data_IF_042752706379
#
_entry.id   IF_042752706379
#
_cell.length_a   1.000
_cell.length_b   1.000
_cell.length_c   1.000
_cell.angle_alpha   90.00
_cell.angle_beta   90.00
_cell.angle_gamma   90.00
#
_symmetry.space_group_name_H-M   'P 1'
#
loop_
_entity.id
_entity.type
_entity.pdbx_description
1 polymer ?
#
# COMPACT_ATOMS: atom_id res chain seq x y z
N UNK A 1 -18.92 -4.09 -4.74
CA UNK A 1 -18.90 -3.54 -3.92
C UNK A 1 -20.34 -2.48 -3.40
N UNK A 2 -21.51 -2.06 -4.80
CA UNK A 2 -21.94 -1.32 -5.11
C UNK A 2 -23.61 -1.73 -4.56
N UNK A 3 -23.58 -3.21 -4.17
CA UNK A 3 -25.16 -3.65 -3.51
C UNK A 3 -25.38 -2.60 -2.34
N UNK A 4 -27.22 -2.54 -2.31
CA UNK A 4 -27.56 -1.42 -1.41
C UNK A 4 -27.82 -2.51 -0.38
N UNK A 5 -27.93 -4.19 -0.46
CA UNK A 5 -28.35 -4.73 0.05
C UNK A 5 -27.04 -5.54 1.29
N UNK A 6 -25.71 -4.53 1.28
CA UNK A 6 -24.57 -5.13 1.57
C UNK A 6 -23.62 -3.77 2.54
N UNK A 7 -24.14 -3.56 3.83
CA UNK A 7 -23.76 -2.65 3.98
C UNK A 7 -22.51 -2.58 4.46
N UNK A 8 -21.70 -3.97 5.00
CA UNK A 8 -20.53 -4.16 5.81
C UNK A 8 -19.49 -5.87 5.10
N UNK A 9 -18.39 -5.28 5.13
CA UNK A 9 -17.96 -6.37 4.56
C UNK A 9 -16.76 -7.08 5.90
N UNK A 10 -16.14 -8.43 6.12
CA UNK A 10 -15.49 -8.74 7.34
C UNK A 10 -14.89 -9.91 6.83
N UNK A 11 -13.40 -9.98 7.30
CA UNK A 11 -12.59 -10.85 6.96
C UNK A 11 -11.26 -11.25 7.94
N UNK A 12 -11.28 -12.16 8.36
CA UNK A 12 -9.77 -11.77 9.27
C UNK A 12 -8.72 -11.03 8.82
N UNK A 13 -8.22 -10.74 9.67
CA UNK A 13 -6.57 -10.10 9.19
C UNK A 13 -5.62 -11.57 8.32
N UNK A 14 -4.62 -10.89 7.48
CA UNK A 14 -4.01 -11.86 6.94
C UNK A 14 -3.11 -12.55 7.75
N UNK A 15 -3.32 -14.13 7.71
CA UNK A 15 -2.11 -14.97 8.34
C UNK A 15 -0.84 -15.06 7.82
N UNK A 16 -0.65 -13.98 7.09
CA UNK A 16 0.90 -13.46 6.94
C UNK A 16 1.53 -12.15 7.11
N UNK A 17 2.46 -12.16 7.41
CA UNK A 17 3.10 -10.72 7.58
C UNK A 17 2.63 -10.18 9.42
N UNK A 18 2.20 -10.99 9.72
CA UNK A 18 1.53 -10.64 11.58
C UNK A 18 2.62 -10.64 12.56
N UNK A 19 3.85 -11.13 12.04
CA UNK A 19 4.42 -11.32 13.48
C UNK A 19 5.47 -9.53 13.93
N UNK A 20 6.19 -9.54 14.89
CA UNK A 20 6.64 -8.33 15.35
C UNK A 20 7.86 -7.58 14.18
N UNK A 21 8.00 -6.97 13.39
CA UNK A 21 8.46 -5.88 12.93
C UNK A 21 7.87 -6.51 11.03
N UNK A 22 7.00 -7.11 10.60
CA UNK A 22 5.81 -7.54 9.56
C UNK A 22 4.75 -6.37 9.34
N UNK A 23 4.31 -6.69 7.95
CA UNK A 23 3.01 -5.41 7.93
C UNK A 23 1.86 -5.20 8.61
N UNK A 24 1.22 -6.61 8.91
CA UNK A 24 -0.08 -6.78 9.26
C UNK A 24 -1.18 -6.57 8.91
N UNK A 25 -0.85 -7.01 7.48
CA UNK A 25 -2.28 -6.37 6.44
C UNK A 25 -3.62 -7.25 6.97
N UNK A 26 -4.40 -6.65 6.22
CA UNK A 26 -5.80 -7.23 6.00
C UNK A 26 -6.08 -8.81 4.93
N UNK A 27 -6.97 -9.54 5.24
CA UNK A 27 -7.12 -10.46 3.82
C UNK A 27 -7.69 -9.38 2.21
N UNK A 28 -8.83 -8.30 2.92
CA UNK A 28 -9.63 -7.58 1.72
C UNK A 28 -7.71 -6.04 1.73
N UNK A 29 -8.05 -5.63 0.33
CA UNK A 29 -7.01 -5.01 0.30
C UNK A 29 -7.29 -3.72 0.22
N UNK A 30 -8.70 -3.93 -0.21
CA UNK A 30 -9.41 -2.47 -1.08
C UNK A 30 -10.45 -1.57 -0.23
N UNK A 31 -10.11 -1.10 1.36
CA UNK A 31 -10.54 -0.47 1.93
C UNK A 31 -11.01 0.94 1.24
N UNK A 32 -9.97 1.53 0.59
CA UNK A 32 -10.87 2.94 0.25
C UNK A 32 -11.99 2.91 -0.99
N UNK A 33 -11.88 1.60 -2.02
CA UNK A 33 -12.97 1.36 -3.08
C UNK A 33 -14.40 0.62 -1.66
N UNK A 34 -14.25 -0.01 -0.33
CA UNK A 34 -15.35 -0.10 0.39
C UNK A 34 -15.87 1.30 1.09
N UNK A 35 -15.23 2.31 1.39
CA UNK A 35 -15.41 3.26 1.77
C UNK A 35 -15.80 4.37 0.53
N UNK A 36 -15.60 4.01 -0.38
CA UNK A 36 -15.97 5.12 -1.17
C UNK A 36 -17.13 4.80 -2.11
N UNK A 37 -17.56 3.28 -1.65
CA UNK A 37 -18.93 2.75 -2.09
C UNK A 37 -19.85 3.10 -0.52
N UNK A 38 -20.18 3.56 0.39
CA UNK A 38 -20.54 3.87 1.67
C UNK A 38 -20.25 2.30 2.54
N UNK A 39 -19.38 1.83 2.23
CA UNK A 39 -19.24 0.20 2.88
C UNK A 39 -18.53 0.34 4.43
N UNK A 40 -18.48 -0.21 5.13
CA UNK A 40 -17.73 -0.44 6.37
C UNK A 40 -16.72 -1.82 5.94
N UNK A 41 -15.50 -1.94 6.13
CA UNK A 41 -14.85 -3.01 6.70
C UNK A 41 -14.38 -3.56 8.08
N UNK A 42 -14.64 -4.28 8.78
CA UNK A 42 -14.14 -4.82 9.85
C UNK A 42 -13.37 -5.93 9.42
N UNK A 43 -12.43 -5.55 10.42
CA UNK A 43 -11.07 -6.63 10.47
C UNK A 43 -11.51 -7.21 11.49
N UNK A 44 -11.50 -9.13 11.74
CA UNK A 44 -11.79 -10.06 12.54
C UNK A 44 -10.11 -10.14 13.27
N UNK A 45 -9.77 -9.70 14.09
CA UNK A 45 -8.31 -9.27 14.39
C UNK A 45 -8.47 -10.67 15.68
N UNK A 46 -7.77 -11.76 14.95
CA UNK A 46 -8.18 -12.77 15.37
C UNK A 46 -6.08 -13.19 15.94
N UNK A 47 -6.12 -12.57 16.93
CA UNK A 47 -3.88 -12.52 17.10
C UNK A 47 -4.19 -13.66 17.86
N UNK A 48 -3.02 -14.44 17.62
CA UNK A 48 -2.65 -15.53 18.69
C UNK A 48 -1.53 -14.58 19.65
N UNK A 49 -1.53 -14.12 20.73
CA UNK A 49 -1.02 -13.59 21.23
C UNK A 49 -0.44 -14.58 21.90
N UNK A 50 0.91 -14.38 23.11
CA UNK A 50 1.40 -14.79 23.92
C UNK A 50 1.03 -16.05 24.87
N UNK A 51 -0.09 -15.73 25.18
CA UNK A 51 -1.04 -16.24 26.17
C UNK A 51 -1.47 -17.17 25.36
N UNK A 52 -1.53 -17.91 23.25
CA UNK A 52 -2.10 -18.69 23.53
C UNK A 52 -0.94 -20.12 23.52
N UNK A 53 -1.89 -20.84 24.53
CA UNK A 53 -0.89 -22.42 25.16
C UNK A 53 -0.67 -23.49 24.15
N UNK A 54 -1.59 -23.79 22.95
CA UNK A 54 -1.20 -24.65 22.02
C UNK A 54 0.34 -24.65 21.23
N UNK A 55 0.93 -25.83 20.97
CA UNK A 55 1.98 -25.32 19.80
C UNK A 55 0.99 -24.79 18.50
N UNK A 56 1.82 -23.53 18.33
CA UNK A 56 1.69 -22.88 17.06
C UNK A 56 2.69 -22.08 16.63
N UNK A 57 3.65 -22.13 14.89
CA UNK A 57 3.85 -21.05 14.56
C UNK A 57 3.44 -19.48 14.35
N UNK A 58 1.99 -19.16 15.02
CA UNK A 58 1.19 -18.29 14.60
C UNK A 58 1.61 -17.67 15.77
N UNK A 59 2.07 -18.02 16.59
CA UNK A 59 2.15 -17.03 18.32
C UNK A 59 3.05 -16.22 18.39
N UNK A 60 2.53 -14.65 19.00
CA UNK A 60 3.37 -13.90 19.59
C UNK A 60 4.66 -14.05 20.72
N UNK A 61 5.69 -13.74 20.54
CA UNK A 61 6.62 -14.68 21.43
C UNK A 61 6.58 -13.86 23.14
N UNK A 62 5.97 -12.65 22.60
CA UNK A 62 5.89 -12.37 24.12
C UNK A 62 5.10 -11.01 24.35
N UNK A 63 4.99 -10.21 25.33
CA UNK A 63 3.14 -9.48 25.79
C UNK A 63 3.69 -8.28 24.67
N UNK A 64 5.05 -8.15 24.76
CA UNK A 64 5.54 -6.45 23.92
C UNK A 64 4.93 -7.21 22.74
N UNK A 65 5.34 -7.94 22.12
CA UNK A 65 4.88 -8.08 20.69
C UNK A 65 3.16 -8.10 20.45
N UNK A 66 2.96 -8.61 21.21
CA UNK A 66 1.33 -9.30 21.66
C UNK A 66 0.48 -7.76 21.65
N UNK A 67 0.70 -6.81 22.52
CA UNK A 67 0.60 -5.28 22.64
C UNK A 67 1.16 -4.32 21.40
N UNK A 68 2.10 -4.62 21.04
CA UNK A 68 2.39 -3.77 19.71
C UNK A 68 1.92 -4.24 18.21
N UNK A 69 1.32 -5.82 18.23
CA UNK A 69 0.30 -6.44 17.30
C UNK A 69 -0.99 -5.92 17.13
N UNK A 70 -1.84 -5.50 18.47
CA UNK A 70 -3.04 -5.04 18.83
C UNK A 70 -2.79 -3.43 18.55
N UNK A 71 -1.60 -2.29 18.87
CA UNK A 71 -1.53 -1.03 18.46
C UNK A 71 -1.27 -1.17 16.99
N UNK A 72 -1.17 -1.93 16.49
CA UNK A 72 -0.56 -2.15 14.70
C UNK A 72 -2.29 -2.14 14.15
N UNK A 73 -3.07 -3.42 14.71
CA UNK A 73 -4.32 -3.53 14.55
C UNK A 73 -4.97 -1.78 14.43
N UNK A 74 -4.76 -1.17 15.71
CA UNK A 74 -5.66 0.10 15.51
C UNK A 74 -5.26 0.96 14.68
N UNK A 75 -4.03 1.20 14.55
CA UNK A 75 -2.75 2.23 14.06
C UNK A 75 -3.80 2.08 12.41
N UNK A 76 -2.96 0.58 11.80
CA UNK A 76 -4.17 0.14 10.60
C UNK A 76 -5.12 0.85 10.76
N UNK A 77 -6.20 0.72 11.30
CA UNK A 77 -7.69 0.32 11.26
C UNK A 77 -7.94 2.42 11.02
N UNK A 78 -7.02 3.43 12.02
CA UNK A 78 -7.69 4.58 12.15
C UNK A 78 -7.21 4.86 10.57
N UNK A 79 -5.77 4.54 10.23
CA UNK A 79 -5.09 5.15 9.05
C UNK A 79 -6.16 4.86 7.71
N UNK A 80 -6.56 3.58 7.79
CA UNK A 80 -6.97 3.58 6.49
C UNK A 80 -8.83 3.46 6.59
N UNK A 81 -9.34 3.67 7.46
CA UNK A 81 -10.77 3.87 7.69
C UNK A 81 -11.86 2.64 8.19
N UNK A 82 -11.27 1.34 8.56
CA UNK A 82 -11.49 0.03 9.08
C UNK A 82 -11.51 0.19 10.45
N UNK A 83 -12.62 -0.78 11.04
CA UNK A 83 -13.30 -1.15 12.02
C UNK A 83 -12.52 -2.66 12.55
N UNK A 84 -12.20 -2.65 13.64
CA UNK A 84 -11.97 -3.77 14.31
C UNK A 84 -12.55 -4.75 15.40
N UNK A 85 -12.65 -5.68 15.27
CA UNK A 85 -13.48 -7.06 16.31
C UNK A 85 -11.88 -7.81 16.61
N UNK A 86 -11.72 -7.79 17.68
CA UNK A 86 -11.12 -8.72 18.92
C UNK A 86 -12.14 -9.97 18.62
N UNK A 87 -11.39 -10.89 17.71
CA UNK A 87 -12.16 -11.73 17.44
C UNK A 87 -11.40 -13.32 18.77
N UNK A 88 -11.81 -13.92 19.56
CA UNK A 88 -11.17 -14.80 20.80
C UNK A 88 -11.98 -16.01 20.38
N UNK A 89 -11.12 -16.53 19.09
CA UNK A 89 -10.93 -17.56 18.26
C UNK A 89 -10.83 -18.66 19.11
N UNK A 90 -9.71 -18.95 19.73
CA UNK A 90 -9.29 -19.44 20.63
C UNK A 90 -9.37 -19.71 22.04
N UNK A 91 -10.41 -18.61 22.20
CA UNK A 91 -11.07 -18.54 23.58
C UNK A 91 -10.55 -17.04 24.06
N UNK A 92 -11.30 -17.09 25.30
CA UNK A 92 -11.39 -15.62 25.47
C UNK A 92 -9.88 -15.45 26.23
N UNK A 93 -9.09 -16.11 27.37
CA UNK A 93 -8.06 -15.77 28.11
C UNK A 93 -6.76 -15.31 26.88
N UNK A 94 -7.70 -15.53 25.49
CA UNK A 94 -6.02 -14.93 25.14
C UNK A 94 -5.91 -13.27 24.62
N UNK A 95 -6.53 -12.72 25.48
CA UNK A 95 -6.74 -11.43 25.60
C UNK A 95 -5.82 -10.68 27.33
N UNK A 96 -6.17 -11.67 28.14
CA UNK A 96 -6.12 -11.36 29.58
C UNK A 96 -4.62 -11.46 30.05
N UNK A 97 -4.16 -10.00 29.79
CA UNK A 97 -3.10 -9.47 30.47
C UNK A 97 -3.41 -7.89 30.44
N UNK A 98 -3.22 -7.22 31.35
CA UNK A 98 -3.25 -5.80 31.74
C UNK A 98 -2.88 -4.78 30.99
N UNK A 99 -1.46 -5.55 30.08
CA UNK A 99 -1.23 -4.29 28.96
C UNK A 99 -1.92 -4.27 27.82
N UNK A 100 -2.45 -5.87 27.53
CA UNK A 100 -3.42 -5.87 26.33
C UNK A 100 -4.31 -4.95 26.57
N UNK A 101 -5.00 -5.20 28.00
CA UNK A 101 -6.78 -4.68 27.80
C UNK A 101 -6.96 -3.35 28.03
N UNK A 102 -5.28 -2.82 28.68
CA UNK A 102 -5.39 -1.25 29.24
C UNK A 102 -5.09 -0.70 27.45
N UNK A 103 -4.12 -1.21 26.80
CA UNK A 103 -4.23 -0.78 25.49
C UNK A 103 -5.16 -0.82 24.72
N UNK A 104 -6.47 -1.96 24.46
CA UNK A 104 -7.52 -2.02 23.54
C UNK A 104 -8.44 -0.84 24.59
N UNK A 105 -8.29 -0.85 25.82
CA UNK A 105 -9.28 0.17 26.53
C UNK A 105 -8.77 1.49 26.01
N UNK A 106 -7.82 1.76 25.50
CA UNK A 106 -6.97 3.15 25.25
C UNK A 106 -7.59 3.15 24.01
N UNK A 107 -7.49 2.30 22.98
CA UNK A 107 -7.87 2.59 21.26
C UNK A 107 -9.36 2.79 21.80
N UNK A 108 -9.94 1.80 22.12
CA UNK A 108 -11.73 1.94 22.06
C UNK A 108 -12.13 3.14 22.64
N UNK A 109 -11.22 3.85 23.58
CA UNK A 109 -11.55 5.49 23.93
C UNK A 109 -11.50 6.04 22.63
N UNK A 110 -10.44 5.89 21.79
CA UNK A 110 -9.65 6.99 20.89
C UNK A 110 -10.90 6.60 19.64
N UNK A 111 -11.24 5.32 19.37
CA UNK A 111 -12.65 5.10 18.59
C UNK A 111 -13.99 6.02 18.62
N UNK A 112 -14.01 5.80 20.39
CA UNK A 112 -15.20 6.51 21.15
C UNK A 112 -15.34 8.35 20.32
N UNK A 113 -14.23 8.69 20.61
CA UNK A 113 -13.37 10.42 20.28
C UNK A 113 -13.78 10.83 18.67
N UNK A 114 -13.45 9.87 17.85
CA UNK A 114 -13.34 10.13 16.54
C UNK A 114 -14.56 9.22 15.38
N UNK A 115 -15.42 9.01 15.90
CA UNK A 115 -16.70 7.22 15.72
C UNK A 115 -17.45 8.09 14.41
N UNK A 116 -17.32 9.85 14.30
CA UNK A 116 -18.02 10.77 13.34
C UNK A 116 -16.96 11.76 12.94
N UNK A 117 -16.31 11.68 13.31
CA UNK A 117 -15.11 12.68 12.89
C UNK A 117 -14.70 12.18 11.37
N UNK A 118 -15.22 13.17 10.23
CA UNK A 118 -15.15 13.38 8.70
C UNK A 118 -13.21 13.83 8.94
N UNK A 119 -12.62 13.04 8.94
CA UNK A 119 -11.21 13.05 8.21
C UNK A 119 -11.32 13.12 6.63
N UNK A 120 -10.51 14.14 6.45
CA UNK A 120 -9.68 14.09 4.97
C UNK A 120 -9.02 12.74 4.97
N UNK A 121 -8.65 11.76 3.84
CA UNK A 121 -7.35 11.06 3.32
C UNK A 121 -6.25 12.25 3.50
N UNK A 122 -5.27 11.65 3.83
CA UNK A 122 -4.12 12.23 3.67
C UNK A 122 -3.13 11.46 2.73
N UNK A 123 -3.59 10.87 1.96
CA UNK A 123 -2.84 9.93 0.99
C UNK A 123 -2.52 10.52 -0.89
N UNK A 124 -1.17 10.62 -0.83
CA UNK A 124 -0.77 11.07 -2.28
C UNK A 124 -1.15 10.33 -3.06
N UNK A 125 -1.36 9.15 -3.10
CA UNK A 125 -1.37 7.55 -3.96
C UNK A 125 -2.46 7.03 -4.32
N UNK A 126 -3.29 6.74 -5.33
CA UNK A 126 -3.63 5.26 -5.33
C UNK A 126 -3.63 4.39 -6.02
N UNK A 127 -3.99 3.26 -5.30
CA UNK A 127 -3.34 1.70 -5.70
C UNK A 127 -4.58 1.69 -6.31
N UNK A 128 -4.93 0.99 -7.43
CA UNK A 128 -5.82 -0.08 -8.24
C UNK A 128 -5.27 -1.45 -8.27
N UNK A 129 -5.92 -2.09 -8.06
CA UNK A 129 -5.84 -3.69 -8.31
C UNK A 129 -7.41 -4.28 -8.73
N UNK A 130 -7.02 -5.24 -9.99
CA UNK A 130 -7.80 -6.03 -10.08
C UNK A 130 -7.76 -7.71 -9.49
N UNK A 131 -8.96 -7.45 -8.43
CA UNK A 131 -8.48 -8.71 -7.65
C UNK A 131 -9.01 -10.65 -8.46
N UNK A 132 -9.74 -9.78 -9.42
CA UNK A 132 -9.75 -11.17 -10.38
C UNK A 132 -8.81 -11.71 -10.88
N UNK A 133 -8.81 -13.07 -10.59
CA UNK A 133 -7.72 -14.10 -11.50
C UNK A 133 -7.07 -13.85 -12.94
N UNK A 134 -7.55 -13.22 -13.48
CA UNK A 134 -6.92 -12.83 -15.20
C UNK A 134 -5.46 -12.27 -15.06
N UNK A 135 -4.60 -13.08 -14.49
CA UNK A 135 -3.20 -12.92 -14.63
C UNK A 135 -2.63 -14.04 -14.93
N UNK A 136 -2.49 -14.03 -16.34
CA UNK A 136 -1.89 -15.55 -16.96
C UNK A 136 -0.61 -16.08 -16.22
N UNK A 137 -0.13 -15.23 -15.36
CA UNK A 137 1.51 -15.72 -14.90
C UNK A 137 1.59 -15.66 -13.62
N UNK A 138 1.26 -16.72 -13.00
CA UNK A 138 1.14 -16.89 -11.49
C UNK A 138 2.70 -16.03 -10.52
N UNK A 139 3.52 -16.46 -11.18
CA UNK A 139 5.17 -15.42 -10.51
C UNK A 139 4.98 -14.06 -10.87
N UNK A 140 3.89 -13.77 -11.92
CA UNK A 140 3.58 -11.99 -11.20
C UNK A 140 2.58 -11.85 -10.67
N UNK A 141 1.65 -12.86 -10.40
CA UNK A 141 0.94 -12.47 -9.51
C UNK A 141 1.82 -12.69 -7.80
N UNK A 142 2.49 -13.49 -7.68
CA UNK A 142 3.62 -13.63 -6.65
C UNK A 142 4.16 -12.11 -6.38
N UNK A 143 4.33 -11.55 -7.28
CA UNK A 143 5.73 -10.54 -7.38
C UNK A 143 4.51 -9.31 -7.11
N UNK A 144 3.38 -9.07 -7.57
CA UNK A 144 2.69 -8.05 -7.23
C UNK A 144 1.54 -7.90 -6.16
N UNK A 145 1.07 -9.17 -5.98
CA UNK A 145 0.57 -9.28 -4.87
C UNK A 145 0.87 -9.85 -3.32
N UNK A 146 1.89 -10.38 -3.24
CA UNK A 146 2.70 -11.09 -2.57
C UNK A 146 3.98 -10.15 -2.14
N UNK A 147 4.65 -9.70 -2.65
CA UNK A 147 5.46 -8.80 -2.85
C UNK A 147 5.38 -7.83 -2.65
N UNK A 148 4.88 -7.13 -3.70
CA UNK A 148 4.73 -5.58 -3.80
C UNK A 148 3.58 -5.65 -2.76
N UNK A 149 2.04 -5.85 -2.95
CA UNK A 149 1.37 -4.99 -2.65
C UNK A 149 1.06 -5.24 -0.98
N UNK A 150 1.54 -6.36 -1.02
CA UNK A 150 1.14 -6.81 1.11
C UNK A 150 2.99 -6.50 1.54
N UNK A 151 3.82 -7.00 1.03
CA UNK A 151 5.26 -6.52 1.77
C UNK A 151 6.05 -5.07 1.39
N UNK A 152 5.89 -4.74 0.68
CA UNK A 152 6.73 -3.70 -0.26
C UNK A 152 5.86 -2.43 0.12
N UNK A 153 4.34 -2.23 -0.71
CA UNK A 153 3.79 -1.33 -0.35
C UNK A 153 3.35 -0.28 0.97
N UNK A 154 3.33 -1.27 2.13
CA UNK A 154 3.09 -0.69 3.39
C UNK A 154 4.62 -0.36 4.18
N UNK A 155 5.24 -0.61 3.84
CA UNK A 155 6.96 -0.39 4.01
C UNK A 155 8.15 0.68 3.41
N UNK A 156 6.91 1.53 2.37
CA UNK A 156 7.41 2.37 1.35
C UNK A 156 7.89 4.08 2.32
N UNK A 157 7.31 3.87 3.00
CA UNK A 157 6.88 5.54 4.11
C UNK A 157 6.04 6.53 3.58
N UNK A 158 5.38 6.16 2.27
CA UNK A 158 3.92 6.72 2.00
C UNK A 158 3.06 6.25 1.88
N UNK A 159 2.04 7.87 2.59
CA UNK A 159 0.63 7.18 2.26
C UNK A 159 -0.05 6.74 1.28
N UNK A 160 -1.22 6.05 1.12
CA UNK A 160 -1.87 5.48 -0.12
C UNK A 160 -3.09 4.96 0.32
N UNK A 161 -3.67 4.75 -0.24
CA UNK A 161 -5.11 4.34 -0.62
C UNK A 161 -5.75 3.21 -1.72
N UNK A 162 -6.02 1.93 -1.56
CA UNK A 162 -6.13 0.95 -2.38
C UNK A 162 -7.56 0.88 -2.91
N UNK A 163 -7.51 1.09 -3.92
CA UNK A 163 -9.21 0.56 -4.63
C UNK A 163 -9.14 -0.65 -5.37
N UNK A 164 -10.41 -0.93 -5.93
CA UNK A 164 -10.98 -2.37 -6.65
C UNK A 164 -10.42 -1.23 -8.17
N UNK A 165 -10.02 -1.85 -9.08
CA UNK A 165 -9.72 -0.92 -10.51
C UNK A 165 -11.12 -1.02 -10.94
N UNK A 166 -12.48 -1.44 -11.24
CA UNK A 166 -13.42 -1.12 -11.16
C UNK A 166 -14.26 0.19 -10.90
N UNK A 167 -13.59 1.10 -9.48
CA UNK A 167 -13.68 2.24 -9.06
C UNK A 167 -13.02 3.45 -9.62
N UNK A 168 -12.08 2.98 -10.99
CA UNK A 168 -11.80 4.40 -11.55
C UNK A 168 -12.83 4.96 -12.44
N UNK A 169 -13.79 4.18 -12.57
CA UNK A 169 -15.02 5.20 -13.41
C UNK A 169 -15.78 6.18 -12.30
N UNK A 170 -15.66 5.51 -10.71
CA UNK A 170 -16.27 6.35 -9.84
C UNK A 170 -16.47 7.88 -10.10
N UNK A 171 -17.50 9.19 -10.35
CA UNK A 171 -16.95 10.23 -10.15
C UNK A 171 -16.57 10.81 -8.56
N UNK A 172 -17.18 10.19 -7.77
CA UNK A 172 -16.50 10.65 -6.09
C UNK A 172 -14.76 10.35 -5.88
N UNK A 173 -14.19 9.31 -6.89
CA UNK A 173 -12.94 9.06 -6.49
C UNK A 173 -12.04 10.62 -6.60
N UNK A 174 -11.13 10.42 -5.32
CA UNK A 174 -10.20 11.56 -5.04
C UNK A 174 -9.39 12.21 -5.98
N UNK A 175 -8.77 13.03 -6.24
CA UNK A 175 -7.70 13.28 -6.79
C UNK A 175 -6.20 12.83 -6.04
N UNK A 176 -5.32 12.28 -6.31
CA UNK A 176 -3.99 12.12 -6.62
C UNK A 176 -3.02 12.67 -7.15
N UNK A 177 -1.68 12.14 -6.64
CA UNK A 177 -0.47 13.13 -7.43
C UNK A 177 -0.07 11.48 -8.21
N UNK A 178 -0.18 10.02 -7.28
CA UNK A 178 0.31 9.10 -8.34
C UNK A 178 -1.18 8.23 -8.34
N UNK A 179 -1.27 7.98 -9.28
CA UNK A 179 -1.99 6.38 -9.38
C UNK A 179 -1.64 5.46 -9.68
N UNK A 180 -1.39 4.09 -9.11
CA UNK A 180 -0.74 2.53 -8.96
C UNK A 180 -1.51 1.88 -9.89
N UNK A 181 -1.42 1.10 -10.89
CA UNK A 181 -2.13 0.20 -11.35
C UNK A 181 -1.55 -1.14 -11.41
N UNK A 182 -2.07 -1.82 -10.21
CA UNK A 182 -0.90 -3.30 -10.21
C UNK A 182 -0.82 -4.26 -10.98
N UNK A 183 -2.18 -4.54 -11.34
CA UNK A 183 -2.42 -5.57 -12.33
C UNK A 183 -3.40 -5.22 -13.60
N UNK A 184 -3.60 -4.32 -13.73
CA UNK A 184 -4.53 -3.88 -15.07
C UNK A 184 -4.19 -4.47 -16.56
N UNK A 185 -4.23 -6.15 -16.76
CA UNK A 185 -3.81 -6.64 -17.77
C UNK A 185 -4.99 -6.22 -18.52
N UNK A 186 -6.40 -6.80 -18.26
CA UNK A 186 -7.11 -6.76 -19.13
C UNK A 186 -8.30 -5.38 -18.36
N UNK A 187 -8.44 -4.39 -19.19
CA UNK A 187 -9.72 -3.02 -19.55
C UNK A 187 -10.20 -2.88 -19.80
N UNK A 188 -11.57 -3.24 -19.24
CA UNK A 188 -12.90 -2.61 -20.65
C UNK A 188 -12.98 -0.99 -20.81
N UNK A 189 -13.17 -1.12 -21.81
CA UNK A 189 -13.84 0.20 -22.66
C UNK A 189 -13.90 1.43 -21.50
N UNK A 190 -14.66 1.26 -20.36
CA UNK A 190 -14.73 2.56 -19.86
C UNK A 190 -13.92 2.66 -18.91
N UNK A 191 -13.17 1.82 -18.16
CA UNK A 191 -12.05 1.51 -17.24
C UNK A 191 -10.84 1.94 -18.18
N UNK A 192 -10.65 2.02 -19.18
CA UNK A 192 -9.49 2.21 -20.22
C UNK A 192 -10.08 3.79 -20.39
N UNK A 193 -10.91 4.56 -20.18
CA UNK A 193 -11.38 5.80 -20.71
C UNK A 193 -11.31 6.59 -19.52
N UNK A 194 -11.44 6.11 -18.40
CA UNK A 194 -11.38 6.71 -17.31
C UNK A 194 -10.19 6.66 -16.32
N UNK A 195 -8.95 5.73 -16.84
CA UNK A 195 -7.48 5.87 -16.82
C UNK A 195 -6.84 7.01 -17.17
N UNK A 196 -7.73 6.80 -18.82
CA UNK A 196 -6.39 8.00 -19.74
C UNK A 196 -7.05 9.60 -19.15
N UNK A 197 -8.26 9.54 -18.76
CA UNK A 197 -8.83 10.65 -18.07
C UNK A 197 -7.56 11.19 -17.05
N UNK A 198 -7.73 10.49 -16.09
CA UNK A 198 -6.92 10.54 -14.82
C UNK A 198 -5.43 10.95 -14.88
N UNK A 199 -4.92 9.97 -15.93
CA UNK A 199 -3.75 10.15 -16.63
C UNK A 199 -3.11 11.78 -16.99
N UNK A 200 -4.02 11.95 -17.61
CA UNK A 200 -4.72 13.34 -17.96
C UNK A 200 -4.41 14.47 -17.38
N UNK A 201 -5.17 14.45 -16.24
CA UNK A 201 -4.92 15.45 -15.07
C UNK A 201 -3.62 16.34 -14.95
N UNK A 202 -3.71 17.67 -14.89
CA UNK A 202 -2.35 18.53 -14.91
C UNK A 202 -1.83 17.76 -13.33
N UNK A 203 -0.46 17.25 -13.48
CA UNK A 203 0.81 17.20 -12.42
C UNK A 203 0.05 15.38 -11.79
N UNK A 204 -0.62 15.24 -12.68
CA UNK A 204 -0.51 13.44 -12.11
C UNK A 204 0.22 12.52 -12.91
N UNK A 205 0.79 11.71 -12.01
CA UNK A 205 1.35 10.45 -12.31
C UNK A 205 0.93 8.93 -12.83
N UNK A 206 0.33 8.60 -13.55
CA UNK A 206 0.56 6.97 -13.83
C UNK A 206 1.21 6.31 -13.98
N UNK A 207 1.54 4.71 -13.13
CA UNK A 207 2.20 4.07 -13.07
C UNK A 207 1.99 2.73 -13.53
N UNK A 208 1.82 1.76 -14.27
CA UNK A 208 1.64 0.97 -14.60
C UNK A 208 2.77 -0.25 -14.52
N UNK A 209 2.20 -1.74 -14.19
CA UNK A 209 3.20 -2.46 -14.08
C UNK A 209 2.40 -3.44 -15.30
N UNK A 210 3.69 -4.75 -15.57
CA UNK A 210 3.73 -5.81 -16.43
C UNK A 210 3.02 -5.72 -17.51
N UNK A 211 2.21 -6.30 -17.74
CA UNK A 211 1.13 -6.07 -18.86
C UNK A 211 -0.07 -5.72 -18.81
N UNK A 212 -0.08 -4.44 -18.67
CA UNK A 212 -1.09 -3.05 -17.96
C UNK A 212 -1.66 -3.06 -19.75
N UNK A 213 -2.76 -3.25 -19.89
CA UNK A 213 -3.40 -2.66 -20.91
C UNK A 213 -3.40 -4.05 -22.00
N UNK A 214 -2.79 -4.68 -21.59
CA UNK A 214 -2.55 -6.00 -22.74
C UNK A 214 -3.94 -6.28 -23.16
N UNK A 215 -4.79 -6.77 -22.89
CA UNK A 215 -6.08 -7.14 -23.48
C UNK A 215 -7.40 -5.98 -23.33
N UNK A 216 -7.90 -5.83 -24.31
CA UNK A 216 -9.45 -4.89 -24.27
C UNK A 216 -10.44 -5.31 -24.36
N UNK A 217 -10.91 -6.76 -23.85
CA UNK A 217 -12.12 -7.17 -23.99
C UNK A 217 -12.26 -7.76 -25.91
N UNK A 218 -11.59 -7.58 -26.47
CA UNK A 218 -11.80 -7.53 -27.75
C UNK A 218 -10.16 -8.63 -28.69
N UNK A 219 -9.18 -7.65 -28.11
CA UNK A 219 -8.02 -7.60 -29.12
C UNK A 219 -7.00 -7.92 -27.86
N UNK A 220 -5.75 -8.48 -28.09
CA UNK A 220 -5.12 -8.30 -27.25
C UNK A 220 -3.51 -8.28 -27.73
N UNK A 221 -2.52 -7.25 -27.19
CA UNK A 221 -1.09 -6.85 -28.09
C UNK A 221 -0.60 -6.19 -27.05
N UNK A 222 0.68 -5.34 -27.46
CA UNK A 222 1.65 -4.31 -27.24
C UNK A 222 0.73 -3.42 -27.67
N UNK A 223 -0.21 -2.96 -28.71
CA UNK A 223 -1.17 -2.05 -29.26
C UNK A 223 -1.44 -2.00 -28.50
N UNK A 224 -2.67 -2.16 -27.75
CA UNK A 224 -3.39 -2.04 -26.56
C UNK A 224 -2.83 -1.61 -25.13
N UNK A 225 -1.47 -2.25 -24.97
CA UNK A 225 -0.78 -1.23 -24.23
C UNK A 225 -0.41 -0.03 -23.91
N UNK A 226 0.06 0.33 -25.31
CA UNK A 226 0.37 1.73 -26.16
C UNK A 226 -0.18 2.67 -25.88
N UNK A 227 -1.80 2.15 -26.32
CA UNK A 227 -3.27 3.00 -26.46
C UNK A 227 -3.14 3.29 -24.66
N UNK A 228 -3.52 2.46 -23.68
CA UNK A 228 -3.44 2.59 -22.66
C UNK A 228 -2.43 3.45 -22.03
N UNK A 229 -1.49 3.37 -21.95
CA UNK A 229 0.20 3.71 -21.05
C UNK A 229 0.71 4.87 -22.15
N UNK A 230 0.15 5.42 -23.59
CA UNK A 230 0.60 5.92 -24.51
C UNK A 230 2.06 6.31 -24.61
N UNK A 231 3.02 4.63 -24.58
CA UNK A 231 4.34 4.58 -24.85
C UNK A 231 3.98 3.39 -25.70
N UNK A 232 5.23 3.56 -26.91
CA UNK A 232 5.01 2.24 -27.71
C UNK A 232 5.83 1.36 -27.10
N UNK A 233 5.51 0.35 -27.06
CA UNK A 233 6.40 -1.14 -27.12
C UNK A 233 6.61 -2.63 -28.33
N UNK A 234 7.64 -2.81 -27.71
CA UNK A 234 7.89 -4.15 -28.79
C UNK A 234 7.71 -5.43 -27.86
N UNK A 235 7.35 -6.31 -28.62
CA UNK A 235 7.81 -7.83 -27.17
C UNK A 235 9.21 -8.45 -27.55
N UNK A 236 9.60 -8.97 -26.76
CA UNK A 236 10.70 -9.53 -26.56
C UNK A 236 10.59 -11.09 -25.68
N UNK A 237 11.16 -12.14 -26.36
CA UNK A 237 11.06 -13.55 -25.51
C UNK A 237 12.79 -13.82 -25.38
N UNK A 238 13.27 -14.19 -24.07
CA UNK A 238 14.52 -14.38 -23.68
C UNK A 238 14.38 -16.06 -24.12
N UNK A 239 15.83 -16.60 -23.89
CA UNK A 239 15.61 -18.02 -23.84
C UNK A 239 16.41 -18.29 -23.05
N UNK A 240 17.35 -17.77 -21.67
CA UNK A 240 18.13 -17.60 -20.96
C UNK A 240 17.12 -17.88 -19.77
N UNK A 241 17.61 -18.89 -18.89
CA UNK A 241 17.05 -19.69 -17.47
C UNK A 241 17.12 -19.11 -16.61
N UNK A 242 18.34 -18.41 -16.50
CA UNK A 242 19.04 -17.58 -15.49
C UNK A 242 18.44 -16.01 -15.01
N UNK A 243 17.48 -16.12 -13.44
CA UNK A 243 17.46 -14.80 -13.21
C UNK A 243 18.31 -13.70 -13.68
N UNK A 244 18.01 -12.95 -13.50
CA UNK A 244 18.43 -11.13 -13.95
C UNK A 244 17.94 -10.36 -13.16
N UNK A 245 18.92 -9.34 -12.34
CA UNK A 245 17.92 -8.17 -11.92
C UNK A 245 17.45 -6.94 -12.96
N UNK A 246 16.49 -6.35 -13.12
CA UNK A 246 15.82 -5.14 -13.51
C UNK A 246 17.15 -4.13 -13.13
N UNK A 247 17.89 -3.43 -13.51
CA UNK A 247 18.91 -2.35 -12.93
C UNK A 247 18.20 -0.64 -13.45
N UNK A 248 17.90 0.04 -12.66
CA UNK A 248 17.76 1.24 -12.83
C UNK A 248 18.39 2.14 -12.47
N UNK A 249 18.28 3.30 -13.60
CA UNK A 249 18.93 4.40 -13.78
C UNK A 249 19.69 4.96 -12.89
N UNK A 250 19.38 4.86 -11.55
CA UNK A 250 19.92 5.47 -10.54
C UNK A 250 20.66 4.35 -9.40
N UNK A 251 21.56 3.65 -10.65
CA UNK A 251 22.07 2.59 -10.02
C UNK A 251 21.64 1.57 -9.21
N UNK A 252 20.08 1.31 -8.46
CA UNK A 252 19.82 0.44 -8.19
C UNK A 252 19.12 -0.86 -8.90
N UNK A 253 19.81 -2.08 -8.21
CA UNK A 253 19.01 -3.55 -8.70
C UNK A 253 18.13 -3.69 -8.19
N UNK A 254 16.76 -4.05 -8.69
CA UNK A 254 15.44 -4.79 -7.81
C UNK A 254 15.91 -6.35 -8.00
N UNK A 255 15.29 -7.19 -7.64
CA UNK A 255 15.67 -8.58 -7.10
C UNK A 255 15.42 -9.27 -8.23
N UNK A 256 16.56 -10.24 -8.42
CA UNK A 256 16.63 -11.18 -9.68
C UNK A 256 15.72 -12.19 -9.96
N UNK A 257 15.35 -12.00 -11.08
CA UNK A 257 14.06 -12.19 -11.57
C UNK A 257 14.03 -13.36 -13.07
N UNK A 258 13.65 -13.93 -12.95
CA UNK A 258 13.18 -14.83 -14.30
C UNK A 258 12.14 -14.27 -15.12
N UNK A 259 12.40 -13.34 -16.37
CA UNK A 259 11.55 -12.91 -16.99
C UNK A 259 11.35 -13.19 -18.37
N UNK A 260 10.91 -14.52 -18.67
CA UNK A 260 11.18 -14.73 -20.16
C UNK A 260 10.53 -13.88 -21.06
N UNK A 261 9.60 -13.58 -20.71
CA UNK A 261 8.26 -12.49 -21.91
C UNK A 261 8.80 -10.93 -21.14
N UNK A 262 8.55 -10.26 -21.75
CA UNK A 262 9.41 -8.74 -21.28
C UNK A 262 8.59 -7.38 -22.83
N UNK A 263 8.25 -6.48 -22.29
CA UNK A 263 7.26 -5.61 -22.82
C UNK A 263 8.68 -4.69 -23.11
N UNK A 264 9.20 -4.22 -24.32
CA UNK A 264 10.24 -2.99 -24.31
C UNK A 264 9.66 -2.11 -24.81
N UNK A 265 9.70 -0.68 -24.21
CA UNK A 265 9.56 0.61 -24.67
C UNK A 265 9.71 0.76 -25.76
N UNK A 266 9.70 1.21 -26.63
CA UNK A 266 9.96 1.25 -27.93
C UNK A 266 9.68 2.54 -28.77
N UNK A 267 9.60 3.68 -27.52
CA UNK A 267 9.02 4.78 -27.88
C UNK A 267 10.30 6.29 -27.63
N UNK A 268 10.46 6.55 -29.07
CA UNK A 268 11.56 7.92 -29.31
C UNK A 268 10.91 8.82 -28.12
N UNK A 269 9.86 9.14 -27.50
CA UNK A 269 9.51 10.17 -26.79
C UNK A 269 9.50 9.65 -25.34
N UNK A 270 9.60 8.75 -25.28
CA UNK A 270 9.64 7.72 -23.73
C UNK A 270 11.25 7.94 -23.02
N UNK A 271 11.32 8.40 -22.01
CA UNK A 271 12.35 8.02 -21.37
C UNK A 271 12.78 7.21 -20.44
N UNK A 272 13.66 6.45 -20.97
CA UNK A 272 13.94 5.00 -20.26
C UNK A 272 14.94 5.11 -18.72
N UNK A 273 14.37 4.29 -17.65
CA UNK A 273 14.98 4.77 -16.57
C UNK A 273 15.26 3.07 -16.22
N UNK A 274 14.79 1.85 -16.62
CA UNK A 274 15.42 0.93 -16.13
C UNK A 274 15.58 -0.44 -17.43
N UNK A 275 16.58 -0.59 -17.27
CA UNK A 275 17.00 -2.39 -18.53
C UNK A 275 16.79 -3.33 -17.75
N UNK A 276 16.83 -4.65 -18.54
CA UNK A 276 16.84 -5.96 -18.29
C UNK A 276 17.23 -6.78 -18.95
N UNK A 277 18.87 -7.12 -19.00
CA UNK A 277 19.68 -8.39 -19.88
C UNK A 277 19.83 -6.86 -21.55
N UNK A 278 20.10 -5.73 -20.99
CA UNK A 278 20.31 -4.67 -21.99
C UNK A 278 18.89 -4.17 -22.44
N UNK A 279 18.26 -4.46 -22.76
CA UNK A 279 16.64 -4.20 -23.13
C UNK A 279 15.68 -3.31 -22.09
N UNK A 280 15.36 -2.15 -22.87
CA UNK A 280 14.59 -1.35 -22.13
C UNK A 280 13.31 -2.22 -21.71
N UNK A 281 13.27 -2.10 -20.10
CA UNK A 281 11.76 -2.20 -19.44
C UNK A 281 11.16 -1.45 -18.08
N UNK A 282 11.82 -0.26 -18.29
CA UNK A 282 10.86 0.70 -17.40
C UNK A 282 11.23 1.88 -18.47
N UNK A 283 10.00 2.79 -18.38
CA UNK A 283 10.03 4.16 -19.45
C UNK A 283 9.08 4.94 -18.41
N UNK A 284 9.27 6.43 -18.20
CA UNK A 284 8.46 7.03 -18.49
C UNK A 284 8.43 8.34 -19.48
N UNK A 285 7.34 9.18 -19.78
CA UNK A 285 6.61 10.02 -21.15
C UNK A 285 5.79 10.68 -20.26
N UNK A 286 6.02 12.06 -20.49
CA UNK A 286 5.04 13.30 -20.47
C UNK A 286 4.34 13.16 -21.65
N UNK A 287 2.94 13.23 -20.77
CA UNK A 287 1.70 13.46 -21.99
C UNK A 287 1.15 14.72 -21.62
N UNK A 288 0.17 15.02 -22.43
CA UNK A 288 -0.17 16.38 -22.79
C UNK A 288 -0.76 17.49 -21.27
N UNK A 289 -1.07 16.86 -20.29
CA UNK A 289 -1.27 17.25 -19.06
C UNK A 289 -0.30 16.26 -17.64
N UNK A 290 0.12 15.28 -17.87
CA UNK A 290 0.54 14.43 -16.98
C UNK A 290 1.58 13.62 -17.32
N UNK A 291 1.96 12.52 -16.27
CA UNK A 291 2.68 11.57 -16.97
C UNK A 291 2.24 10.13 -17.01
N UNK A 292 2.89 9.33 -17.73
CA UNK A 292 2.86 7.99 -17.86
C UNK A 292 3.72 7.27 -17.51
N UNK A 293 3.89 6.32 -16.47
CA UNK A 293 5.43 5.45 -16.44
C UNK A 293 5.04 4.33 -16.54
N UNK A 294 5.79 3.12 -17.10
CA UNK A 294 5.97 1.54 -17.18
C UNK A 294 7.12 0.84 -15.97
N UNK A 295 6.86 -0.25 -15.45
CA UNK A 295 8.02 -1.08 -15.09
C UNK A 295 7.54 -1.79 -15.28
N UNK A 296 8.43 -2.50 -15.89
CA UNK A 296 7.99 -4.45 -16.05
C UNK A 296 7.77 -5.67 -14.70
N UNK A 297 8.29 -5.00 -13.69
CA UNK A 297 8.16 -5.39 -12.17
C UNK A 297 7.79 -4.17 -11.45
N UNK A 298 7.04 -4.74 -10.42
CA UNK A 298 7.29 -3.62 -8.84
C UNK A 298 8.39 -3.67 -8.19
N UNK A 299 8.93 -2.27 -7.89
CA UNK A 299 10.28 -2.01 -7.34
C UNK A 299 9.98 -2.33 -5.82
N UNK A 300 11.34 -2.12 -5.33
CA UNK A 300 11.25 -2.64 -3.80
C UNK A 300 10.87 -0.81 -3.08
N UNK A 301 11.05 -1.21 -1.62
CA UNK A 301 11.02 -0.20 -0.95
C UNK A 301 11.52 1.43 -1.29
N UNK A 302 12.88 1.27 -1.38
CA UNK A 302 13.51 2.74 -1.47
C UNK A 302 13.17 2.93 -2.91
N UNK A 303 13.56 1.94 -3.84
CA UNK A 303 12.36 2.50 -5.47
C UNK A 303 11.42 2.89 -5.58
N UNK A 304 10.46 2.21 -4.64
CA UNK A 304 9.29 2.63 -5.05
C UNK A 304 9.52 4.19 -4.34
N UNK A 305 9.49 4.14 -2.91
CA UNK A 305 9.84 5.55 -2.42
C UNK A 305 10.25 6.40 -2.82
N UNK A 306 11.70 6.38 -3.63
CA UNK A 306 12.04 7.64 -4.73
C UNK A 306 11.49 8.11 -5.77
N UNK A 307 10.43 6.81 -6.62
CA UNK A 307 9.77 7.29 -7.45
C UNK A 307 9.07 8.47 -6.90
N UNK A 308 8.12 7.44 -5.71
CA UNK A 308 7.29 8.80 -5.21
C UNK A 308 7.26 10.03 -4.99
N UNK A 309 8.95 10.57 -4.48
CA UNK A 309 9.28 12.10 -4.15
C UNK A 309 9.24 12.24 -5.29
N UNK A 310 9.80 12.14 -6.42
CA UNK A 310 9.88 12.62 -7.82
C UNK A 310 8.32 12.91 -8.32
N UNK A 311 7.29 11.98 -7.72
CA UNK A 311 6.10 12.83 -8.23
C UNK A 311 5.17 13.74 -7.58
N UNK A 312 6.09 14.63 -6.37
CA UNK A 312 5.93 15.28 -5.21
C UNK A 312 4.87 14.88 -4.03
N UNK A 313 5.04 13.23 -4.18
CA UNK A 313 3.90 12.71 -2.90
C UNK A 313 4.56 12.78 -1.72
N UNK A 314 4.01 13.37 -0.54
CA UNK A 314 4.50 13.26 0.71
C UNK A 314 5.00 11.76 1.24
N UNK A 315 6.45 11.60 1.71
CA UNK A 315 7.11 10.49 2.58
C UNK A 315 7.17 10.71 3.67
N UNK A 316 6.37 10.03 4.66
CA UNK A 316 6.57 10.40 6.14
C UNK A 316 7.41 9.61 6.60
N UNK A 317 7.91 8.87 5.96
CA UNK A 317 8.82 7.76 6.83
C UNK A 317 10.16 7.75 6.11
N UNK A 318 11.53 7.51 6.20
CA UNK A 318 12.61 7.39 5.21
C UNK A 318 13.07 6.03 4.91
N UNK A 319 12.78 5.13 6.38
CA UNK A 319 13.04 3.61 6.56
C UNK A 319 12.10 2.55 6.26
N UNK A 320 12.39 1.29 5.71
CA UNK A 320 11.91 0.22 5.32
C UNK A 320 10.51 -0.44 6.65
N UNK A 321 10.11 0.36 7.44
CA UNK A 321 9.43 -0.06 8.58
C UNK A 321 7.52 0.40 8.03
N UNK A 322 7.38 -0.54 8.77
CA UNK A 322 5.74 -0.12 8.40
C UNK A 322 5.14 0.84 8.47
N UNK A 323 4.26 1.59 7.73
CA UNK A 323 3.33 2.80 7.83
C UNK A 323 2.04 2.60 7.59
N UNK A 324 1.11 3.40 8.40
CA UNK A 324 0.01 3.63 7.95
C UNK A 324 -0.69 5.27 8.63
N UNK A 325 -0.61 5.81 7.52
CA UNK A 325 -0.75 7.02 7.48
C UNK A 325 -2.39 7.41 6.71
N UNK A 326 -3.27 8.07 7.55
CA UNK A 326 -3.95 8.87 7.24
C UNK A 326 -5.12 9.12 8.38
N UNK A 327 -6.34 9.67 7.39
CA UNK A 327 -7.56 10.27 8.74
C UNK A 327 -7.07 10.84 9.89
N UNK A 328 -6.23 11.34 10.24
CA UNK A 328 -5.68 12.13 11.33
C UNK A 328 -4.47 11.49 11.60
N UNK A 329 -4.35 10.32 11.43
CA UNK A 329 -3.41 9.38 12.35
C UNK A 329 -2.34 9.55 11.57
N UNK A 330 -0.92 8.45 11.96
CA UNK A 330 0.29 8.01 11.61
C UNK A 330 0.74 7.12 12.77
N UNK A 331 0.82 6.51 12.22
CA UNK A 331 1.41 4.56 12.79
C UNK A 331 2.87 4.26 12.20
N UNK A 332 3.57 3.97 12.88
CA UNK A 332 5.01 3.37 12.61
C UNK A 332 5.14 1.91 13.14
N UNK A 333 5.45 0.70 12.65
CA UNK A 333 5.76 -0.50 13.48
C UNK A 333 7.04 -0.83 12.86
N UNK A 334 8.04 -1.07 13.57
CA UNK A 334 9.52 -0.73 13.39
C UNK A 334 10.14 -2.76 13.08
N UNK A 335 10.41 -2.46 11.66
CA UNK A 335 10.94 -3.89 10.97
C UNK A 335 12.28 -3.96 12.02
N UNK A 336 13.20 -2.73 12.08
CA UNK A 336 14.49 -2.48 12.85
C UNK A 336 14.36 -2.07 13.92
N UNK A 337 15.23 -2.41 14.83
CA UNK A 337 15.48 -1.48 15.89
C UNK A 337 16.49 -0.51 15.48
N UNK A 338 16.19 0.59 16.08
CA UNK A 338 16.62 1.74 15.50
C UNK A 338 15.89 3.06 15.90
N UNK A 339 16.54 4.45 14.75
CA UNK A 339 16.16 6.02 15.33
C UNK A 339 15.29 5.95 13.76
N UNK A 340 13.38 6.12 14.20
CA UNK A 340 12.66 6.59 12.81
C UNK A 340 12.35 7.43 13.09
N UNK A 341 12.31 8.62 11.56
CA UNK A 341 11.70 9.71 11.85
C UNK A 341 11.01 10.10 10.94
N UNK A 342 9.71 10.69 11.13
CA UNK A 342 8.45 10.63 10.90
C UNK A 342 8.62 11.87 10.34
N UNK A 343 7.85 12.21 9.40
CA UNK A 343 7.85 14.11 8.72
C UNK A 343 6.12 14.13 8.92
N UNK A 344 5.90 15.40 9.22
CA UNK A 344 5.05 15.56 9.27
C UNK A 344 4.43 16.47 8.08
N UNK A 345 3.18 16.68 7.39
CA UNK A 345 2.44 17.28 6.53
C UNK A 345 2.96 19.04 6.94
N UNK A 346 2.74 20.05 6.68
CA UNK A 346 3.28 21.96 7.19
C UNK A 346 1.80 21.98 7.81
N UNK A 347 2.39 22.55 9.25
CA UNK A 347 1.09 22.78 9.88
C UNK A 347 0.06 21.60 10.86
N UNK A 348 1.07 20.48 10.80
CA UNK A 348 0.43 19.50 11.61
C UNK A 348 1.56 19.20 12.93
N UNK A 349 0.95 19.24 14.25
CA UNK A 349 1.35 19.04 15.57
C UNK A 349 0.73 17.16 15.45
N UNK A 350 1.69 16.51 16.12
CA UNK A 350 1.56 14.80 16.70
C UNK A 350 1.62 14.37 18.26
N UNK A 351 0.58 13.82 18.50
CA UNK A 351 0.23 13.77 20.19
C UNK A 351 0.28 11.84 19.77
N UNK A 352 1.49 11.00 20.70
CA UNK A 352 1.07 9.58 20.59
C UNK A 352 -0.13 8.92 21.45
N UNK A 353 -0.44 8.52 20.99
CA UNK A 353 -1.67 7.59 21.62
C UNK A 353 -1.87 6.84 22.81
N UNK A 354 -0.56 5.95 22.45
CA UNK A 354 -0.78 4.85 23.77
C UNK A 354 0.44 4.76 24.85
N UNK A 355 1.24 6.39 24.96
CA UNK A 355 1.98 6.38 25.79
C UNK A 355 1.88 7.87 26.29
N UNK A 356 2.71 8.18 27.45
CA UNK A 356 2.69 9.23 28.05
C UNK A 356 3.67 10.63 27.39
N UNK A 357 3.95 10.36 25.95
CA UNK A 357 4.83 11.42 25.24
C UNK A 357 3.93 12.65 25.03
N UNK A 358 4.78 13.37 25.04
CA UNK A 358 4.44 14.71 25.06
C UNK A 358 3.80 15.41 23.31
N UNK A 359 2.91 16.20 23.19
CA UNK A 359 2.83 16.50 21.61
C UNK A 359 4.32 17.06 21.34
N UNK A 360 4.52 16.33 19.42
CA UNK A 360 5.12 17.21 18.94
C UNK A 360 4.52 18.20 17.81
N UNK A 361 5.06 19.70 18.76
CA UNK A 361 4.14 20.94 18.43
C UNK A 361 4.92 21.59 17.41
N UNK A 362 4.68 22.49 15.94
CA UNK A 362 5.41 23.38 15.43
C UNK A 362 6.76 22.45 14.62
N UNK A 363 6.66 21.02 14.71
CA UNK A 363 7.93 20.36 13.87
C UNK A 363 7.17 20.23 12.44
N UNK A 364 8.29 20.20 11.57
CA UNK A 364 8.24 19.34 10.33
C UNK A 364 8.62 17.70 10.36
N UNK A 365 9.27 17.35 11.36
CA UNK A 365 9.84 16.10 11.46
C UNK A 365 10.00 15.90 13.18
N UNK A 366 10.20 14.60 13.36
CA UNK A 366 10.49 13.93 14.76
C UNK A 366 10.94 12.83 14.76
N UNK A 367 12.07 12.84 15.47
CA UNK A 367 12.78 11.25 15.63
C UNK A 367 12.70 10.28 16.74
N UNK A 368 12.12 9.28 16.53
CA UNK A 368 12.07 7.97 17.92
C UNK A 368 12.76 7.05 17.72
N UNK A 369 13.57 6.70 19.06
CA UNK A 369 13.87 5.53 18.77
C UNK A 369 13.05 4.52 19.18
N UNK A 370 13.18 3.23 17.95
CA UNK A 370 12.20 2.31 18.23
C UNK A 370 12.59 0.72 18.20
N UNK A 371 11.79 -0.43 18.84
CA UNK A 371 12.51 -1.38 19.40
C UNK A 371 12.07 -2.56 17.55
N UNK A 372 12.86 -3.45 17.19
CA UNK A 372 12.07 -4.04 16.21
C UNK A 372 10.85 -4.82 16.87
N UNK A 373 9.90 -4.76 15.89
CA UNK A 373 8.41 -5.11 16.72
C UNK A 373 7.57 -4.28 18.02
N UNK A 374 8.06 -3.23 17.60
CA UNK A 374 7.57 -1.96 19.12
C UNK A 374 6.63 -1.21 17.27
N UNK A 375 5.11 -1.03 17.88
CA UNK A 375 4.71 -0.04 17.49
C UNK A 375 4.11 0.90 17.81
N UNK A 376 3.95 2.19 17.28
CA UNK A 376 3.86 3.81 18.06
C UNK A 376 2.90 4.41 17.20
N UNK A 377 1.53 5.10 17.65
CA UNK A 377 0.50 5.53 17.04
C UNK A 377 0.36 6.92 17.32
N UNK A 378 0.93 7.92 16.71
CA UNK A 378 0.05 9.57 16.89
C UNK A 378 -1.31 10.32 16.04
N UNK A 379 -2.04 10.86 16.99
CA UNK A 379 -2.83 11.50 16.05
C UNK A 379 -2.15 12.48 16.07
N UNK A 380 -3.05 13.01 14.64
CA UNK A 380 -2.47 14.51 14.14
C UNK A 380 -3.54 15.38 14.53
N UNK A 381 -3.32 16.48 15.04
CA UNK A 381 -4.15 18.09 14.80
C UNK A 381 -3.70 19.05 14.24
N UNK A 382 -4.41 20.01 13.72
CA UNK A 382 -4.02 21.19 13.30
C UNK A 382 -2.91 22.06 14.50
N UNK A 383 -1.98 22.71 13.68
CA UNK A 383 -0.85 23.62 15.23
C UNK A 383 -1.58 24.52 15.15
N UNK A 384 -1.85 25.12 16.65
CA UNK A 384 -2.44 26.34 17.12
C UNK A 384 -1.91 27.85 16.52
#
# INVERSE_FOLDING_TARGET
>A
MTSPDVDYFCSPTTYRGRFAGEPGRFTVNCQASLRLNGKVYWDESDLRTHLYHKPSDWRHRDEFESVSAIKRAFGWGWAHGNETWWFCLEGNGLFHSAAMMETIARGRKVCGETLNAGSAPLADVAVFAEPTLHIPNEAFDLLVRQRFERWVLPRTGVAWDQYHIADIENPALPAYKLYVFLNAHAVTAGQRAAIKRVCRRSGATALFFGAAGYYNGAKEGVTEMADLISIAFAEHIFNERQPAAVKLADGRALPELLLPRVFVPDDPGAQVFGTYRGVNVCAEKEIEAGRSAYMLEPPDECAFRAFCRRCGVHVWLDSDDTLGAGRGFVMVHAATDGLKTVRLPEGMDAGEVFGADGAKKGVTSFTEYMRAGETRVWRLSRAD
#
